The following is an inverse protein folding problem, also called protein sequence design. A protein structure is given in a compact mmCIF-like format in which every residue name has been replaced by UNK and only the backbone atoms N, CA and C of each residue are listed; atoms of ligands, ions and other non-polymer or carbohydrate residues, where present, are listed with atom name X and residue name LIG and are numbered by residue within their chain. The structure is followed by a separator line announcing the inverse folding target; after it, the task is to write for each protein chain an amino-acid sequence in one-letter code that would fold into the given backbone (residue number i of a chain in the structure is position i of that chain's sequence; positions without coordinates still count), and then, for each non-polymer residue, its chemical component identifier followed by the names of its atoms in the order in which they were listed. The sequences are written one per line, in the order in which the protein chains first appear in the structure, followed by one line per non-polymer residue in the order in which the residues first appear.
data_IF_842998686015
#
_entry.id   IF_842998686015
#
_cell.length_a   1.000
_cell.length_b   1.000
_cell.length_c   1.000
_cell.angle_alpha   90.00
_cell.angle_beta   90.00
_cell.angle_gamma   90.00
#
_symmetry.space_group_name_H-M   'P 1'
#
loop_
_entity.id
_entity.type
_entity.pdbx_description
1 polymer ?
#
# COMPACT_ATOMS: atom_id res chain seq x y z
N UNK A 1 8.34 14.47 -1.92
CA UNK A 1 8.22 13.89 -1.53
C UNK A 1 9.49 13.33 -0.66
N UNK A 2 9.53 13.72 0.53
CA UNK A 2 11.01 13.41 1.33
C UNK A 2 10.94 11.99 1.88
N UNK A 3 12.05 11.69 1.73
CA UNK A 3 12.75 10.06 2.50
C UNK A 3 12.76 10.76 3.88
N UNK A 4 12.66 10.11 4.72
CA UNK A 4 12.82 9.79 5.55
C UNK A 4 13.66 8.51 6.56
N UNK A 5 15.16 8.83 7.25
CA UNK A 5 15.50 7.45 7.55
C UNK A 5 15.01 6.94 8.45
N UNK A 6 14.96 5.51 8.76
CA UNK A 6 14.57 5.35 10.47
C UNK A 6 16.43 5.01 10.80
N UNK A 7 16.17 5.45 11.90
CA UNK A 7 17.24 4.85 12.98
C UNK A 7 17.04 3.42 13.56
N UNK A 8 17.70 2.67 12.79
CA UNK A 8 17.79 1.06 12.85
C UNK A 8 18.16 0.67 14.41
N UNK A 9 18.68 1.36 14.86
CA UNK A 9 19.27 1.30 16.28
C UNK A 9 18.55 1.10 17.63
N UNK A 10 17.74 1.84 17.50
CA UNK A 10 16.49 2.92 18.22
C UNK A 10 15.11 2.41 17.83
N UNK A 11 14.89 1.31 17.02
CA UNK A 11 13.72 0.86 15.97
C UNK A 11 13.15 -0.52 16.57
N UNK A 12 12.06 0.04 17.62
CA UNK A 12 11.51 -1.54 18.22
C UNK A 12 11.43 -2.15 17.51
N UNK A 13 10.94 -2.41 16.14
CA UNK A 13 10.63 -3.18 15.18
C UNK A 13 11.70 -3.93 14.65
N UNK A 14 12.90 -3.72 14.81
CA UNK A 14 14.24 -3.96 14.54
C UNK A 14 14.26 -5.85 14.15
N UNK A 15 14.09 -6.52 15.57
CA UNK A 15 14.53 -7.86 15.42
C UNK A 15 13.44 -8.37 14.45
N UNK A 16 12.15 -8.09 14.47
CA UNK A 16 11.07 -8.72 13.72
C UNK A 16 11.26 -8.18 12.24
N UNK A 17 12.26 -7.04 11.73
CA UNK A 17 12.54 -6.91 10.39
C UNK A 17 13.67 -7.61 10.04
N UNK A 18 14.43 -7.36 10.80
CA UNK A 18 15.60 -8.61 10.74
C UNK A 18 15.77 -9.84 10.22
N UNK A 19 14.48 -10.50 11.52
CA UNK A 19 13.99 -11.95 11.25
C UNK A 19 13.13 -12.58 9.69
N UNK A 20 12.42 -11.33 9.39
CA UNK A 20 11.95 -11.60 8.08
C UNK A 20 12.03 -11.33 6.74
N UNK A 21 13.72 -10.29 6.91
CA UNK A 21 13.99 -10.13 5.51
C UNK A 21 15.10 -11.39 5.46
N UNK A 22 15.95 -11.63 6.88
CA UNK A 22 17.14 -11.82 6.19
C UNK A 22 16.44 -13.92 6.42
N UNK A 23 16.22 -14.10 7.24
CA UNK A 23 16.15 -15.48 8.15
C UNK A 23 14.92 -15.91 7.28
N UNK A 24 13.47 -15.58 7.35
CA UNK A 24 12.53 -16.02 7.03
C UNK A 24 11.67 -15.34 6.14
N UNK A 25 12.31 -15.25 4.56
CA UNK A 25 11.05 -14.20 3.85
C UNK A 25 10.11 -14.80 3.59
N UNK A 26 8.77 -13.58 4.07
CA UNK A 26 7.36 -14.37 4.01
C UNK A 26 6.58 -13.55 3.27
N UNK A 27 5.28 -13.47 2.60
CA UNK A 27 4.18 -12.51 2.88
C UNK A 27 3.12 -13.58 3.07
N UNK A 28 2.00 -12.28 3.68
CA UNK A 28 0.35 -13.06 3.56
C UNK A 28 -0.08 -11.86 3.33
N UNK A 29 -1.35 -12.70 2.99
CA UNK A 29 -2.49 -12.01 1.91
C UNK A 29 -3.64 -12.36 3.09
N UNK A 30 -4.73 -11.26 3.37
CA UNK A 30 -6.09 -11.21 3.51
C UNK A 30 -7.08 -11.02 2.92
N UNK A 31 -8.11 -11.96 3.08
CA UNK A 31 -9.08 -10.92 2.37
C UNK A 31 -10.90 -11.08 3.61
N UNK A 32 -11.28 -9.89 3.42
CA UNK A 32 -12.33 -9.26 4.55
C UNK A 32 -13.23 -8.67 3.64
N UNK A 33 -14.75 -9.10 4.89
CA UNK A 33 -16.01 -8.79 3.85
C UNK A 33 -15.31 -7.06 4.80
N UNK A 34 -16.38 -6.09 4.00
CA UNK A 34 -16.46 -4.99 4.52
C UNK A 34 -17.81 -4.01 4.04
N UNK A 35 -18.40 -3.87 5.24
CA UNK A 35 -19.48 -3.58 4.92
C UNK A 35 -19.67 -2.09 4.43
N UNK A 36 -20.13 -1.69 3.01
CA UNK A 36 -20.00 -0.28 2.44
C UNK A 36 -21.11 0.33 2.24
N UNK A 37 -22.58 -0.07 2.66
CA UNK A 37 -23.76 0.17 2.59
C UNK A 37 -23.98 1.87 2.60
N UNK A 38 -23.32 2.34 4.05
CA UNK A 38 -23.44 4.09 4.14
C UNK A 38 -22.40 4.96 3.53
N UNK A 39 -21.36 4.04 2.86
CA UNK A 39 -20.32 4.79 2.57
C UNK A 39 -21.19 4.90 0.42
N UNK A 40 -22.15 3.97 -0.03
CA UNK A 40 -22.70 3.57 -1.43
C UNK A 40 -23.66 5.08 -1.51
N UNK A 41 -24.35 5.10 0.11
CA UNK A 41 -25.51 5.70 0.19
C UNK A 41 -25.10 7.38 -0.16
N UNK A 42 -23.67 8.00 0.97
CA UNK A 42 -23.22 8.90 0.51
C UNK A 42 -22.56 8.95 -0.90
N UNK A 43 -21.78 8.28 -1.18
CA UNK A 43 -21.13 8.85 -3.20
C UNK A 43 -22.16 9.10 -3.99
N UNK A 44 -23.80 8.24 -3.71
CA UNK A 44 -24.73 8.91 -4.52
C UNK A 44 -25.38 9.89 -4.27
N UNK A 45 -25.48 10.71 -3.02
CA UNK A 45 -25.71 11.92 -2.51
C UNK A 45 -24.90 12.85 -2.99
N UNK A 46 -23.25 12.66 -3.00
CA UNK A 46 -22.61 13.48 -3.12
C UNK A 46 -21.92 13.42 -5.37
N UNK A 47 -22.97 12.27 -5.96
CA UNK A 47 -22.47 12.13 -7.02
C UNK A 47 -21.32 11.78 -7.56
N UNK A 48 -20.26 11.08 -6.74
CA UNK A 48 -18.93 10.45 -6.64
C UNK A 48 -19.36 8.82 -7.23
N UNK A 49 -18.07 8.63 -8.34
CA UNK A 49 -17.94 7.71 -8.77
C UNK A 49 -17.17 6.10 -7.79
N UNK A 50 -17.61 5.50 -7.69
CA UNK A 50 -17.07 4.20 -6.71
C UNK A 50 -15.67 4.33 -6.58
N UNK A 51 -15.41 3.90 -7.85
CA UNK A 51 -13.87 3.32 -8.12
C UNK A 51 -12.91 4.38 -7.65
N UNK A 52 -12.86 5.67 -7.82
CA UNK A 52 -11.78 6.89 -7.51
C UNK A 52 -11.91 6.85 -5.92
N UNK A 53 -13.23 6.65 -5.86
CA UNK A 53 -13.69 6.96 -4.20
C UNK A 53 -12.80 5.89 -2.82
N UNK A 54 -13.13 4.87 -3.80
CA UNK A 54 -12.20 3.51 -2.88
C UNK A 54 -10.70 3.78 -3.04
N UNK A 55 -10.21 4.26 -4.09
CA UNK A 55 -8.56 4.51 -4.36
C UNK A 55 -8.30 5.70 -2.89
N UNK A 56 -9.08 7.11 -3.37
CA UNK A 56 -8.86 8.00 -2.48
C UNK A 56 -8.99 6.89 -0.64
N UNK A 57 -9.78 6.75 -0.51
CA UNK A 57 -9.75 5.85 0.71
C UNK A 57 -8.93 5.09 1.10
N UNK A 58 -8.36 4.20 0.13
CA UNK A 58 -7.10 3.46 0.52
C UNK A 58 -5.74 3.96 0.70
N UNK A 59 -5.72 5.07 -0.48
CA UNK A 59 -4.40 6.36 -0.39
C UNK A 59 -4.42 6.99 1.16
N UNK A 60 -5.41 7.30 1.40
CA UNK A 60 -5.37 7.89 3.08
C UNK A 60 -5.31 6.75 3.46
N UNK A 61 -5.44 5.56 4.04
CA UNK A 61 -5.00 5.09 4.66
C UNK A 61 -3.77 4.45 5.12
N UNK A 62 -3.17 4.13 3.96
CA UNK A 62 -1.60 4.23 3.75
C UNK A 62 -0.95 5.14 3.98
N UNK A 63 -1.53 6.30 3.42
CA UNK A 63 -0.98 7.53 3.95
C UNK A 63 -0.74 8.39 5.72
N UNK A 64 -1.32 7.46 6.49
CA UNK A 64 -1.53 7.51 7.74
C UNK A 64 -0.93 6.88 7.89
N UNK A 65 -0.67 5.44 8.14
CA UNK A 65 0.18 4.43 8.52
C UNK A 65 1.66 4.41 7.78
N UNK A 66 2.86 4.31 8.66
CA UNK A 66 4.19 5.15 8.08
C UNK A 66 4.57 3.36 8.09
N UNK A 67 4.00 2.11 8.58
CA UNK A 67 4.11 0.82 8.10
C UNK A 67 4.28 0.60 6.53
N UNK A 68 2.66 1.25 5.83
CA UNK A 68 2.73 0.61 4.88
C UNK A 68 3.84 1.65 3.64
N UNK A 69 4.62 2.71 4.00
CA UNK A 69 5.06 3.31 3.35
C UNK A 69 7.04 3.26 3.71
N UNK A 70 7.24 2.00 4.34
CA UNK A 70 8.88 1.53 4.50
C UNK A 70 8.84 1.00 3.48
N UNK A 71 10.30 1.48 3.14
CA UNK A 71 10.99 0.69 1.92
C UNK A 71 12.92 1.25 2.21
N UNK A 72 13.01 0.47 1.27
CA UNK A 72 14.63 1.12 0.50
C UNK A 72 14.78 2.50 0.12
N UNK A 73 15.91 3.16 -0.03
CA UNK A 73 16.05 4.39 -1.12
C UNK A 73 16.75 3.15 -1.85
N UNK A 74 17.11 4.26 -2.91
CA UNK A 74 18.05 4.13 -4.28
C UNK A 74 19.37 3.68 -3.39
N UNK A 75 19.63 3.99 -2.54
CA UNK A 75 21.18 3.81 -1.79
C UNK A 75 21.13 2.46 -0.38
N UNK A 76 19.96 1.98 -0.55
CA UNK A 76 20.02 0.40 -0.01
C UNK A 76 19.42 0.73 1.91
N UNK A 77 19.26 2.08 1.95
CA UNK A 77 18.91 2.62 3.38
C UNK A 77 17.62 2.40 3.75
N UNK A 78 16.91 1.99 4.87
CA UNK A 78 16.08 1.69 5.35
C UNK A 78 15.27 2.82 6.21
N UNK A 79 13.59 3.15 5.00
CA UNK A 79 13.28 4.75 5.72
C UNK A 79 11.63 4.56 5.28
N UNK A 80 11.14 5.20 5.25
CA UNK A 80 9.85 5.81 4.88
C UNK A 80 9.45 7.08 3.96
N UNK A 81 8.64 7.20 2.92
CA UNK A 81 8.42 8.17 2.43
C UNK A 81 7.54 9.07 3.53
N UNK A 82 7.35 10.72 3.31
CA UNK A 82 6.25 11.07 3.38
C UNK A 82 4.33 10.80 3.02
N UNK A 83 4.46 11.03 1.79
CA UNK A 83 3.33 10.52 1.26
C UNK A 83 3.59 9.66 0.10
N UNK A 84 3.12 8.63 -0.11
CA UNK A 84 2.61 7.77 -1.23
C UNK A 84 1.66 7.83 -1.99
N UNK A 85 1.78 8.09 -3.70
CA UNK A 85 0.30 7.81 -4.92
C UNK A 85 0.43 6.41 -5.16
N UNK A 86 -1.13 6.57 -4.91
CA UNK A 86 -1.89 5.39 -5.33
C UNK A 86 -1.45 4.57 -6.62
N UNK A 87 -1.27 3.54 -7.30
CA UNK A 87 -1.24 3.02 -8.43
C UNK A 87 -2.30 2.09 -8.64
N UNK A 88 -3.49 2.90 -9.56
CA UNK A 88 -4.34 1.84 -9.71
C UNK A 88 -4.65 1.70 -11.41
N UNK A 89 -5.82 0.43 -11.41
CA UNK A 89 -5.76 0.08 -13.21
C UNK A 89 -6.78 0.79 -13.37
N UNK A 90 -7.08 1.06 -15.27
CA UNK A 90 -8.14 1.44 -15.58
C UNK A 90 -8.41 0.59 -16.44
N UNK A 91 -9.82 -0.10 -16.24
CA UNK A 91 -10.06 -0.87 -16.96
C UNK A 91 -10.85 -0.53 -18.48
N UNK A 92 -10.26 -1.05 -19.36
CA UNK A 92 -10.46 -0.16 -21.10
C UNK A 92 -11.59 -1.30 -21.42
N UNK A 93 -12.73 -0.48 -21.51
CA UNK A 93 -13.85 -0.95 -21.51
C UNK A 93 -13.81 -2.04 -23.24
N UNK A 94 -13.40 -2.81 -23.74
CA UNK A 94 -13.99 -3.53 -24.80
C UNK A 94 -13.57 -5.13 -23.94
N UNK A 95 -15.16 -5.44 -23.73
CA UNK A 95 -16.14 -6.39 -22.80
C UNK A 95 -15.38 -7.06 -21.41
N UNK A 96 -16.62 -6.55 -21.24
CA UNK A 96 -17.12 -7.25 -19.56
C UNK A 96 -16.00 -8.30 -18.79
N UNK A 97 -15.62 -8.17 -17.36
CA UNK A 97 -16.06 -8.37 -16.71
C UNK A 97 -14.74 -7.88 -15.11
N UNK A 98 -15.26 -7.91 -14.12
CA UNK A 98 -14.71 -7.80 -12.50
C UNK A 98 -13.64 -7.11 -12.76
N UNK A 99 -13.79 -6.11 -11.53
CA UNK A 99 -12.72 -5.43 -11.31
C UNK A 99 -11.50 -6.01 -9.56
N UNK A 100 -10.70 -6.21 -10.22
CA UNK A 100 -9.45 -6.87 -8.70
C UNK A 100 -9.05 -5.55 -8.74
N UNK A 101 -9.08 -4.96 -7.31
CA UNK A 101 -8.26 -4.45 -6.67
C UNK A 101 -7.08 -5.02 -5.94
N UNK A 102 -5.48 -5.19 -6.55
CA UNK A 102 -4.56 -5.48 -5.83
C UNK A 102 -3.85 -4.88 -5.39
N UNK A 103 -3.99 -4.11 -4.27
CA UNK A 103 -3.30 -3.75 -3.67
C UNK A 103 -1.59 -4.28 -3.30
N UNK A 104 -0.58 -4.14 -4.80
CA UNK A 104 0.63 -5.09 -4.39
C UNK A 104 2.00 -4.06 -4.11
N UNK A 105 1.95 -4.27 -2.56
CA UNK A 105 3.28 -3.84 -2.24
C UNK A 105 3.92 -4.77 -2.83
N UNK A 106 5.11 -4.43 -3.85
CA UNK A 106 5.72 -4.91 -4.85
C UNK A 106 7.55 -4.36 -4.06
N UNK A 107 7.97 -4.98 -3.26
CA UNK A 107 9.25 -4.55 -3.00
C UNK A 107 9.71 -5.10 -4.11
N UNK A 108 9.85 -4.32 -5.24
CA UNK A 108 11.00 -4.67 -6.06
C UNK A 108 12.54 -4.61 -5.65
N UNK A 109 12.92 -5.56 -4.68
CA UNK A 109 14.44 -5.76 -4.86
C UNK A 109 15.15 -6.56 -6.30
N UNK A 110 16.00 -5.63 -6.52
CA UNK A 110 16.77 -6.00 -7.47
C UNK A 110 17.80 -7.13 -7.52
N UNK A 111 17.25 -8.29 -7.63
CA UNK A 111 18.33 -9.25 -7.61
C UNK A 111 19.69 -8.93 -8.77
N UNK A 112 20.47 -8.22 -8.16
CA UNK A 112 22.29 -8.00 -8.62
C UNK A 112 23.01 -9.52 -7.57
N UNK A 113 23.64 -10.28 -8.57
CA UNK A 113 24.34 -11.34 -8.24
C UNK A 113 23.97 -12.48 -7.60
#
# INVERSE_FOLDING_TARGET
MNFNLIDIEHWNRKPYFEHYLNAVRCTYSMTANIEISKLLHEIKLKKLKLYPTLIYILATVVNHHKEFRTCFDESGHLGYWDSMSPSYTIGLSTHNRTIFIRSVAEIEQGLGN
#
